data_IF_746053717409
#
_entry.id   IF_746053717409
#
_cell.length_a   1.000
_cell.length_b   1.000
_cell.length_c   1.000
_cell.angle_alpha   90.00
_cell.angle_beta   90.00
_cell.angle_gamma   90.00
#
_symmetry.space_group_name_H-M   'P 1'
#
loop_
_entity.id
_entity.type
_entity.pdbx_description
1 polymer ?
#
# COMPACT_ATOMS: atom_id res chain seq x y z
N UNK A 1 24.54 5.66 -16.60
CA UNK A 1 22.91 5.79 -15.85
C UNK A 1 22.94 5.43 -14.56
N UNK A 2 22.05 6.50 -13.54
CA UNK A 2 21.91 6.18 -12.39
C UNK A 2 20.63 5.35 -12.29
N UNK A 3 20.31 4.20 -11.72
CA UNK A 3 19.11 3.37 -11.59
C UNK A 3 18.35 4.15 -10.77
N UNK A 4 16.86 4.21 -10.91
CA UNK A 4 16.31 4.99 -10.16
C UNK A 4 15.87 4.05 -8.69
N UNK A 5 16.30 3.87 -7.65
CA UNK A 5 15.80 3.72 -6.20
C UNK A 5 14.56 2.82 -6.28
N UNK A 6 13.94 2.06 -5.67
CA UNK A 6 12.60 1.99 -5.29
C UNK A 6 12.86 2.12 -4.31
N UNK A 7 11.69 3.79 -3.60
CA UNK A 7 11.08 4.05 -2.15
C UNK A 7 9.81 4.47 -2.46
N UNK A 8 9.15 3.92 -1.98
CA UNK A 8 7.79 4.54 -1.74
C UNK A 8 7.17 3.76 -0.51
N UNK A 9 6.02 4.43 -0.36
CA UNK A 9 4.71 3.68 0.54
C UNK A 9 3.80 3.50 -0.31
N UNK A 10 2.90 2.71 -0.41
CA UNK A 10 2.04 1.62 -0.92
C UNK A 10 0.76 1.59 -0.02
N UNK A 11 -0.50 1.58 -0.07
CA UNK A 11 -1.81 1.24 0.48
C UNK A 11 -1.99 -0.13 -0.05
N UNK A 12 -3.30 -0.29 0.83
CA UNK A 12 -3.71 -2.16 0.89
C UNK A 12 -4.18 -2.21 -0.67
N UNK A 13 -4.87 -1.31 -1.49
CA UNK A 13 -5.38 -1.59 -2.40
C UNK A 13 -4.14 -1.90 -3.63
N UNK A 14 -2.93 -1.61 -3.36
CA UNK A 14 -1.94 -1.91 -4.32
C UNK A 14 -1.18 -3.10 -3.58
N UNK A 15 -0.47 -3.13 -2.33
CA UNK A 15 -0.50 -4.20 -1.67
C UNK A 15 -1.21 -5.98 -1.82
N UNK A 16 -2.88 -5.82 -1.83
CA UNK A 16 -3.19 -6.89 -1.93
C UNK A 16 -3.60 -7.57 -3.25
N UNK A 17 -2.67 -6.83 -4.31
CA UNK A 17 -2.95 -7.46 -5.79
C UNK A 17 -1.84 -8.05 -5.60
N UNK A 18 -0.93 -8.46 -4.84
CA UNK A 18 0.13 -9.38 -4.65
C UNK A 18 -0.47 -11.15 -4.01
N UNK A 19 -1.69 -10.89 -3.75
CA UNK A 19 -2.55 -12.24 -3.43
C UNK A 19 -3.93 -12.35 -3.98
N UNK A 20 -4.13 -11.38 -4.64
CA UNK A 20 -5.25 -11.05 -5.06
C UNK A 20 -5.31 -10.72 -7.15
N UNK A 21 -5.46 -12.03 -7.59
CA UNK A 21 -5.40 -11.35 -9.33
C UNK A 21 -6.08 -9.99 -9.47
N UNK A 22 -5.96 -9.07 -9.88
CA UNK A 22 -6.30 -8.27 -10.50
C UNK A 22 -5.67 -6.94 -11.28
N UNK A 23 -6.70 -5.80 -11.75
CA UNK A 23 -5.44 -5.55 -12.72
C UNK A 23 -4.83 -4.95 -12.13
N UNK A 24 -3.22 -4.64 -12.76
CA UNK A 24 -1.84 -4.74 -12.27
C UNK A 24 -1.13 -5.56 -11.74
N UNK A 25 -1.87 -6.53 -11.00
CA UNK A 25 -0.99 -7.30 -10.16
C UNK A 25 0.45 -7.83 -10.87
N UNK A 26 0.62 -7.97 -12.04
CA UNK A 26 1.93 -8.18 -12.80
C UNK A 26 2.65 -7.00 -12.19
N UNK A 27 2.33 -5.76 -12.32
CA UNK A 27 3.26 -5.06 -12.05
C UNK A 27 3.70 -4.65 -10.50
N UNK A 28 2.63 -5.33 -9.61
CA UNK A 28 2.94 -5.11 -7.97
C UNK A 28 4.05 -6.59 -8.01
N UNK A 29 4.12 -7.14 -8.67
CA UNK A 29 4.55 -8.60 -8.42
C UNK A 29 6.21 -8.29 -8.90
N UNK A 30 6.54 -7.26 -10.20
CA UNK A 30 7.61 -7.07 -10.36
C UNK A 30 7.83 -5.65 -9.12
N UNK A 31 7.03 -5.08 -8.45
CA UNK A 31 7.36 -3.80 -7.58
C UNK A 31 8.19 -4.70 -6.15
N UNK A 32 7.29 -6.10 -5.88
CA UNK A 32 7.91 -6.59 -4.37
C UNK A 32 9.09 -7.73 -5.05
N UNK A 33 9.15 -7.71 -6.24
CA UNK A 33 10.51 -8.69 -6.63
C UNK A 33 12.13 -7.61 -6.48
N UNK A 34 11.55 -6.07 -6.97
CA UNK A 34 12.59 -5.33 -6.85
C UNK A 34 13.17 -5.18 -5.32
N UNK A 35 11.90 -4.81 -4.12
CA UNK A 35 11.97 -4.98 -2.89
C UNK A 35 13.22 -6.12 -2.36
N UNK A 36 12.64 -7.05 -3.09
CA UNK A 36 13.33 -8.27 -2.16
C UNK A 36 14.67 -8.57 -3.23
N UNK A 37 15.14 -8.03 -4.24
CA UNK A 37 16.59 -7.96 -5.26
C UNK A 37 17.42 -7.10 -4.71
N UNK A 38 16.79 -5.68 -4.41
CA UNK A 38 17.84 -4.55 -4.00
C UNK A 38 17.67 -4.27 -2.34
N UNK A 39 18.71 -4.26 -2.09
CA UNK A 39 18.88 -3.84 -0.51
C UNK A 39 18.93 -2.32 -0.03
N UNK A 40 19.00 -1.64 -1.07
CA UNK A 40 18.28 -0.40 -1.45
C UNK A 40 16.69 0.12 -1.21
N UNK A 41 16.15 -1.05 -1.54
CA UNK A 41 14.94 -0.59 -1.74
C UNK A 41 14.25 -0.35 -1.01
N UNK A 42 13.23 0.28 -0.71
CA UNK A 42 11.95 0.23 0.48
C UNK A 42 10.53 0.79 0.24
N UNK A 43 10.00 -0.32 0.95
CA UNK A 43 8.39 0.54 0.28
C UNK A 43 7.79 0.40 2.42
N UNK A 44 7.02 1.53 2.21
CA UNK A 44 6.59 1.61 3.77
C UNK A 44 5.46 1.64 4.04
N UNK A 45 4.44 1.59 5.02
CA UNK A 45 3.25 1.34 5.21
C UNK A 45 3.34 2.31 6.99
N UNK A 46 2.19 2.28 7.05
CA UNK A 46 1.39 2.51 8.57
C UNK A 46 0.81 1.16 8.67
N UNK A 47 1.13 1.13 9.71
CA UNK A 47 0.51 -0.45 10.50
C UNK A 47 -1.12 -1.12 10.27
N UNK A 48 -1.98 0.22 10.06
CA UNK A 48 -3.16 -0.04 9.46
C UNK A 48 -3.18 -0.97 8.22
N UNK A 49 -1.79 -0.96 7.27
CA UNK A 49 -2.02 -1.60 6.45
C UNK A 49 -2.47 -3.00 6.45
N UNK A 50 -2.06 -3.65 7.45
CA UNK A 50 -2.18 -5.06 7.77
C UNK A 50 -3.35 -5.40 7.71
N UNK A 51 -4.31 -4.79 8.41
CA UNK A 51 -5.85 -5.08 9.23
C UNK A 51 -6.64 -4.63 7.41
N UNK A 52 -6.53 -3.22 7.19
CA UNK A 52 -6.69 -3.26 5.85
C UNK A 52 -6.77 -4.32 4.78
N UNK A 53 -5.47 -5.66 4.70
CA UNK A 53 -5.68 -6.16 3.67
C UNK A 53 -6.22 -7.69 4.21
N UNK A 54 -6.35 -7.86 5.59
CA UNK A 54 -6.91 -8.68 5.98
C UNK A 54 -8.40 -8.51 5.84
N UNK A 55 -9.17 -7.25 6.23
CA UNK A 55 -10.24 -6.85 5.71
C UNK A 55 -10.99 -7.47 3.92
N UNK A 56 -9.86 -6.59 2.98
CA UNK A 56 -10.12 -7.06 1.72
C UNK A 56 -10.00 -8.65 1.55
N UNK A 57 -9.04 -9.36 1.83
CA UNK A 57 -9.23 -10.69 1.86
C UNK A 57 -10.33 -11.62 2.40
N UNK A 58 -10.69 -10.84 3.79
CA UNK A 58 -12.61 -11.32 4.73
C UNK A 58 -13.25 -11.52 3.63
N UNK A 59 -13.48 -10.00 2.86
CA UNK A 59 -14.07 -9.95 1.78
C UNK A 59 -14.17 -10.52 0.62
N UNK A 60 -13.16 -10.49 0.13
CA UNK A 60 -13.48 -12.04 -0.52
C UNK A 60 -13.27 -13.54 -0.73
N UNK A 61 -13.12 -13.60 0.86
CA UNK A 61 -13.28 -14.94 1.19
C UNK A 61 -14.86 -15.42 1.02
N UNK A 62 -15.93 -14.21 2.15
CA UNK A 62 -17.10 -14.11 1.75
C UNK A 62 -18.05 -14.38 0.54
N UNK A 63 -17.21 -13.23 -0.47
CA UNK A 63 -17.87 -13.34 -1.87
C UNK A 63 -17.80 -14.31 -2.46
N UNK A 64 -16.77 -15.60 -2.39
CA UNK A 64 -16.13 -15.96 -3.68
C UNK A 64 -16.00 -17.69 -3.11
N UNK A 65 -16.88 -17.11 -1.80
CA UNK A 65 -16.89 -18.64 -0.60
C UNK A 65 -15.31 -19.41 -0.83
N UNK A 66 -14.78 -18.71 -0.55
CA UNK A 66 -12.95 -19.41 -0.94
C UNK A 66 -13.03 -20.22 0.76
N UNK A 67 -12.14 -21.18 0.95
CA UNK A 67 -11.27 -21.17 2.31
C UNK A 67 -10.85 -20.73 2.99
N UNK A 68 -11.00 -20.27 4.20
CA UNK A 68 -10.52 -19.02 5.18
C UNK A 68 -9.01 -19.71 5.00
N UNK A 69 -8.57 -20.97 4.97
CA UNK A 69 -7.17 -21.30 5.09
C UNK A 69 -6.03 -20.63 4.31
N UNK A 70 -7.00 -20.43 2.86
CA UNK A 70 -6.14 -19.47 1.85
C UNK A 70 -5.68 -18.01 2.06
N UNK A 71 -6.49 -17.40 2.89
CA UNK A 71 -6.34 -15.91 3.19
C UNK A 71 -5.65 -15.78 4.30
N UNK A 72 -5.76 -17.30 5.31
CA UNK A 72 -4.31 -17.13 6.29
C UNK A 72 -3.07 -17.18 5.50
N UNK A 73 -2.82 -18.09 4.25
CA UNK A 73 -1.68 -18.47 4.18
C UNK A 73 -1.02 -16.99 3.17
N UNK A 74 -2.21 -16.52 3.06
CA UNK A 74 -1.61 -15.43 2.21
C UNK A 74 -1.25 -13.92 3.07
N UNK A 75 -1.83 -14.15 4.65
CA UNK A 75 -1.54 -12.83 5.75
C UNK A 75 0.08 -13.75 6.01
N UNK A 76 0.31 -14.95 6.13
CA UNK A 76 1.34 -15.37 6.55
C UNK A 76 2.39 -15.39 5.54
N UNK A 77 2.59 -15.17 4.36
CA UNK A 77 3.34 -14.17 3.23
C UNK A 77 3.44 -12.97 3.23
N UNK A 78 2.33 -11.93 3.59
CA UNK A 78 2.32 -10.36 3.55
C UNK A 78 3.23 -10.35 5.16
N UNK A 79 3.39 -11.19 5.99
CA UNK A 79 4.03 -10.96 7.10
C UNK A 79 5.45 -11.10 6.89
N UNK A 80 5.87 -11.91 5.64
CA UNK A 80 6.92 -12.12 5.98
C UNK A 80 8.23 -11.52 4.77
N UNK A 81 6.92 -10.04 4.48
CA UNK A 81 7.61 -9.46 3.28
C UNK A 81 8.90 -8.04 4.02
N UNK A 82 9.50 -7.38 3.29
CA UNK A 82 10.63 -6.70 3.86
C UNK A 82 9.72 -5.08 3.95
N UNK A 83 8.70 -5.31 4.63
CA UNK A 83 7.71 -3.35 4.27
C UNK A 83 8.41 -3.03 6.03
N UNK A 84 8.66 -1.56 5.56
CA UNK A 84 8.93 -0.71 7.20
C UNK A 84 7.57 -0.35 7.55
N UNK A 85 7.79 -0.50 8.55
CA UNK A 85 6.12 -0.14 9.65
C UNK A 85 6.27 1.31 10.22
N UNK A 86 5.42 2.25 10.24
CA UNK A 86 5.22 3.13 10.89
C UNK A 86 3.85 3.16 11.56
N UNK A 87 3.73 3.65 13.24
CA UNK A 87 2.68 3.34 14.01
C UNK A 87 2.08 4.37 13.36
N UNK A 88 0.22 3.80 13.36
CA UNK A 88 -0.93 4.91 12.93
C UNK A 88 -0.91 6.21 13.87
N UNK A 89 -0.62 5.32 15.19
CA UNK A 89 -0.36 6.82 16.37
C UNK A 89 0.62 8.04 16.40
N UNK A 90 1.66 7.71 15.72
CA UNK A 90 2.35 8.54 15.18
C UNK A 90 2.09 9.80 13.59
N UNK A 91 0.92 9.41 13.01
CA UNK A 91 0.53 9.67 11.92
C UNK A 91 -0.80 10.51 12.17
N UNK A 92 -1.50 10.07 13.03
CA UNK A 92 -3.22 10.27 13.18
C UNK A 92 -3.45 11.67 13.18
N UNK A 93 -2.58 12.98 14.12
CA UNK A 93 -3.07 13.84 14.09
C UNK A 93 -2.77 14.45 12.75
N UNK A 94 -1.92 14.22 11.96
CA UNK A 94 -1.30 15.15 10.85
C UNK A 94 -2.34 14.72 9.91
N UNK A 95 -2.46 13.13 10.11
CA UNK A 95 -3.84 12.43 9.14
C UNK A 95 -5.07 13.20 9.02
N UNK A 96 -5.71 13.06 10.41
CA UNK A 96 -6.90 13.84 10.32
C UNK A 96 -7.03 15.43 10.05
N UNK A 97 -5.86 16.27 10.45
CA UNK A 97 -6.20 17.58 9.50
C UNK A 97 -6.24 17.54 7.85
N UNK A 98 -5.02 16.24 7.26
CA UNK A 98 -5.13 16.67 5.83
C UNK A 98 -6.49 15.51 5.55
N UNK A 99 -7.03 15.02 6.08
CA UNK A 99 -8.48 14.34 5.72
C UNK A 99 -9.79 15.21 5.77
N UNK A 100 -9.38 16.71 6.70
CA UNK A 100 -10.70 17.19 6.57
C UNK A 100 -10.13 18.28 5.51
N UNK A 101 -8.94 18.89 5.38
CA UNK A 101 -8.32 19.36 4.06
C UNK A 101 -8.92 18.87 2.67
N UNK A 102 -8.90 18.00 2.66
CA UNK A 102 -8.91 16.65 1.17
C UNK A 102 -9.96 16.20 1.05
N UNK A 103 -11.21 16.37 1.87
CA UNK A 103 -11.76 15.18 1.95
C UNK A 103 -11.87 14.07 1.33
N UNK A 104 -10.12 13.43 2.74
CA UNK A 104 -10.38 11.98 2.84
C UNK A 104 -10.63 11.10 3.97
N UNK A 105 -11.01 10.43 3.77
CA UNK A 105 -11.07 9.00 5.27
C UNK A 105 -9.48 9.07 5.93
N UNK A 106 -9.87 8.93 6.88
CA UNK A 106 -8.27 8.91 8.43
C UNK A 106 -7.72 8.05 7.37
N UNK A 107 -8.15 7.40 7.30
CA UNK A 107 -7.48 6.09 6.71
C UNK A 107 -6.41 6.10 5.21
N UNK A 108 -6.86 6.85 4.54
CA UNK A 108 -5.81 6.98 3.37
C UNK A 108 -4.81 8.31 3.36
N UNK A 109 -5.23 9.17 4.32
CA UNK A 109 -4.69 10.16 4.99
C UNK A 109 -3.67 9.49 5.58
N UNK A 110 -3.37 8.96 6.07
CA UNK A 110 -2.92 7.62 7.39
C UNK A 110 -1.33 7.63 6.06
N UNK A 111 -1.71 6.88 4.68
CA UNK A 111 -1.02 6.71 3.93
C UNK A 111 -0.16 8.06 3.39
N UNK A 112 -1.23 8.88 2.89
CA UNK A 112 -0.10 10.38 2.32
C UNK A 112 0.32 10.94 3.31
N UNK A 113 0.11 11.00 4.58
CA UNK A 113 0.82 11.76 5.37
C UNK A 113 2.15 11.28 5.72
N UNK A 114 2.16 9.77 5.49
CA UNK A 114 3.52 8.74 5.96
C UNK A 114 4.81 9.18 4.67
N UNK A 115 3.56 9.11 3.31
CA UNK A 115 4.70 9.20 2.01
C UNK A 115 5.49 11.14 1.90
N UNK A 116 4.74 11.91 2.76
CA UNK A 116 4.86 13.12 2.61
C UNK A 116 5.71 13.14 4.16
N UNK A 117 5.92 13.12 4.64
CA UNK A 117 6.79 12.77 5.73
C UNK A 117 8.18 11.90 5.16
N UNK A 118 8.11 11.34 4.55
CA UNK A 118 9.13 10.62 3.82
C UNK A 118 9.44 11.15 2.84
N UNK A 119 9.09 12.14 2.26
CA UNK A 119 9.75 12.64 0.81
C UNK A 119 9.14 11.39 -0.53
N UNK A 120 8.16 10.26 -0.37
CA UNK A 120 8.20 9.14 -1.24
C UNK A 120 7.01 9.54 -1.48
N UNK A 121 6.93 8.53 -3.12
CA UNK A 121 5.71 8.81 -3.69
C UNK A 121 4.89 7.86 -2.81
N UNK A 122 3.25 7.92 -2.86
CA UNK A 122 2.03 7.27 -2.48
C UNK A 122 1.52 6.41 -3.78
N UNK A 123 1.97 4.97 -3.85
CA UNK A 123 1.20 4.01 -4.97
C UNK A 123 -0.15 3.78 -4.68
N UNK A 124 -0.89 4.57 -5.06
CA UNK A 124 -2.42 3.55 -4.71
C UNK A 124 -3.42 3.25 -6.38
N UNK A 125 -4.07 2.10 -6.00
CA UNK A 125 -4.78 1.74 -7.19
C UNK A 125 -6.17 2.89 -6.56
N UNK A 126 -6.04 3.12 -6.05
CA UNK A 126 -7.84 4.29 -5.79
C UNK A 126 -7.90 5.76 -6.53
N UNK A 127 -8.39 5.56 -7.84
CA UNK A 127 -7.92 7.25 -8.53
C UNK A 127 -8.59 8.11 -7.81
N UNK A 128 -9.28 8.26 -7.12
CA UNK A 128 -9.84 9.05 -6.03
C UNK A 128 -8.58 10.20 -5.45
N UNK A 129 -7.75 8.61 -4.56
CA UNK A 129 -6.75 9.28 -3.80
C UNK A 129 -5.69 9.31 -4.32
N UNK A 130 -5.44 9.20 -5.52
CA UNK A 130 -4.01 9.73 -6.27
C UNK A 130 -4.77 11.09 -6.97
N UNK A 131 -5.72 11.54 -7.30
CA UNK A 131 -5.96 12.89 -7.24
C UNK A 131 -5.89 13.75 -6.01
N UNK A 132 -6.64 13.26 -5.34
CA UNK A 132 -6.47 14.51 -3.93
C UNK A 132 -5.00 14.87 -3.92
N UNK A 133 -4.35 14.29 -3.85
CA UNK A 133 -2.65 14.85 -3.43
C UNK A 133 -1.49 14.71 -4.17
N UNK A 134 -0.81 15.35 -4.46
CA UNK A 134 0.22 15.78 -5.33
C UNK A 134 1.58 14.62 -5.64
N UNK A 135 1.45 14.41 -4.56
CA UNK A 135 2.86 13.05 -3.87
C UNK A 135 2.14 11.60 -4.11
N UNK A 136 0.77 11.78 -4.55
CA UNK A 136 0.16 10.30 -4.90
C UNK A 136 0.22 9.75 -6.45
N UNK A 137 0.72 8.60 -6.72
CA UNK A 137 0.86 7.81 -8.07
C UNK A 137 -0.28 7.34 -8.15
N UNK A 138 -1.25 7.29 -9.33
CA UNK A 138 -2.12 5.88 -9.53
C UNK A 138 -0.71 4.41 -9.73
N UNK A 139 -1.40 3.18 -9.74
CA UNK A 139 -0.62 2.19 -9.94
C UNK A 139 -0.28 2.06 -11.46
N UNK A 140 -2.16 2.47 -12.49
CA UNK A 140 -1.31 2.41 -13.78
C UNK A 140 -0.32 3.33 -13.81
N UNK A 141 0.14 4.48 -13.67
CA UNK A 141 1.32 5.59 -14.12
C UNK A 141 2.18 5.13 -13.62
N UNK A 142 2.45 4.15 -12.34
CA UNK A 142 3.78 4.03 -12.05
C UNK A 142 4.67 3.07 -12.51
N UNK A 143 6.03 4.32 -13.04
CA UNK A 143 6.97 3.26 -13.50
C UNK A 143 7.81 1.79 -12.70
N UNK A 144 7.65 1.00 -13.25
CA UNK A 144 8.57 -0.29 -11.74
C UNK A 144 9.82 -0.19 -13.02
#
# INVERSE_FOLDING_TARGET
MSEVILRCVLDASVGIKLFVEEEFSDKVQTLFSKLAEDPQAEIHVPDLFYIECANILLKYTRRYKCPIEDSLADLEDLNKLALKSTSTADLIEDALLLANEKNLTAYDACYAVLAQKLEFPLITADAPLAKAVDWAIWIGDFEV
#
